data_IF_912576995184
#
_entry.id   IF_912576995184
#
_cell.length_a   1.000
_cell.length_b   1.000
_cell.length_c   1.000
_cell.angle_alpha   90.00
_cell.angle_beta   90.00
_cell.angle_gamma   90.00
#
_symmetry.space_group_name_H-M   'P 1'
#
loop_
_entity.id
_entity.type
_entity.pdbx_description
1 polymer ?
#
# COMPACT_ATOMS: atom_id res chain seq x y z
N UNK A 1 16.81 8.25 -19.30
CA UNK A 1 17.45 7.08 -18.20
C UNK A 1 17.20 8.11 -17.08
N UNK A 2 18.22 7.80 -15.96
CA UNK A 2 18.25 8.39 -14.94
C UNK A 2 18.99 9.68 -14.81
N UNK A 3 19.71 10.25 -15.83
CA UNK A 3 20.08 11.41 -16.16
C UNK A 3 19.21 12.54 -16.65
N UNK A 4 17.66 11.93 -17.05
CA UNK A 4 16.81 12.52 -17.47
C UNK A 4 16.17 13.98 -16.51
N UNK A 5 15.90 15.53 -17.01
CA UNK A 5 15.65 16.10 -16.15
C UNK A 5 14.18 15.99 -16.39
N UNK A 6 13.72 15.94 -14.90
CA UNK A 6 11.90 15.71 -15.58
C UNK A 6 11.06 16.96 -15.17
N UNK A 7 11.78 18.28 -15.51
CA UNK A 7 11.20 19.35 -14.69
C UNK A 7 11.21 20.07 -13.45
N UNK A 8 10.52 21.40 -13.29
CA UNK A 8 10.91 21.82 -11.79
C UNK A 8 8.96 21.12 -11.37
N UNK A 9 9.59 20.62 -10.12
CA UNK A 9 8.41 20.07 -9.15
C UNK A 9 7.92 18.40 -10.24
N UNK A 10 8.52 18.15 -11.35
CA UNK A 10 8.70 17.07 -11.82
C UNK A 10 7.35 16.90 -13.04
N UNK A 11 7.03 18.32 -13.37
CA UNK A 11 6.03 18.61 -14.39
C UNK A 11 5.79 17.64 -15.05
N UNK A 12 6.74 16.75 -15.71
CA UNK A 12 6.67 16.34 -16.97
C UNK A 12 6.79 14.33 -16.52
N UNK A 13 6.60 14.15 -15.08
CA UNK A 13 5.79 13.06 -15.17
C UNK A 13 4.71 13.06 -14.51
N UNK A 14 3.79 11.82 -15.04
CA UNK A 14 2.44 11.45 -14.33
C UNK A 14 2.50 11.11 -13.26
N UNK A 15 1.29 11.23 -12.51
CA UNK A 15 0.76 10.75 -10.96
C UNK A 15 1.33 9.39 -10.38
N UNK A 16 1.11 8.43 -11.44
CA UNK A 16 1.80 7.06 -10.87
C UNK A 16 3.50 7.37 -11.19
N UNK A 17 3.93 7.59 -12.08
CA UNK A 17 5.26 7.91 -12.39
C UNK A 17 6.37 8.85 -10.97
N UNK A 18 5.20 9.68 -10.54
CA UNK A 18 6.13 10.32 -9.30
C UNK A 18 5.53 9.27 -7.73
N UNK A 19 4.56 8.68 -8.04
CA UNK A 19 3.93 7.73 -6.98
C UNK A 19 5.57 6.31 -6.94
N UNK A 20 5.69 6.20 -7.92
CA UNK A 20 6.78 5.33 -8.11
C UNK A 20 8.41 5.41 -7.83
N UNK A 21 8.56 6.26 -8.60
CA UNK A 21 9.53 7.44 -7.69
C UNK A 21 10.10 7.58 -6.12
N UNK A 22 8.82 8.03 -6.02
CA UNK A 22 8.77 8.07 -4.32
C UNK A 22 9.20 6.82 -3.33
N UNK A 23 7.86 5.49 -4.08
CA UNK A 23 8.33 4.61 -3.51
C UNK A 23 9.69 4.00 -3.25
N UNK A 24 10.03 4.16 -5.21
CA UNK A 24 11.71 3.73 -4.81
C UNK A 24 12.70 4.80 -4.10
N UNK A 25 12.59 5.80 -3.61
CA UNK A 25 13.05 6.55 -3.00
C UNK A 25 13.27 6.44 -1.22
N UNK A 26 11.86 5.87 -0.91
CA UNK A 26 11.75 5.38 0.54
C UNK A 26 12.50 4.06 0.60
N UNK A 27 12.38 2.98 -0.38
CA UNK A 27 13.07 1.80 -0.23
C UNK A 27 14.57 1.93 -0.32
N UNK A 28 15.23 2.35 -1.48
CA UNK A 28 16.63 2.67 -1.45
C UNK A 28 17.30 3.06 0.41
N UNK A 29 16.28 4.15 0.82
CA UNK A 29 17.15 4.27 2.17
C UNK A 29 17.03 3.35 3.31
N UNK A 30 16.51 1.81 2.41
CA UNK A 30 16.34 0.81 3.94
C UNK A 30 15.53 1.37 5.54
N UNK A 31 14.47 1.32 5.34
CA UNK A 31 14.36 2.94 6.77
C UNK A 31 13.45 1.36 7.66
N UNK A 32 13.73 1.69 8.89
CA UNK A 32 13.15 0.26 10.15
C UNK A 32 11.73 0.81 9.97
N UNK A 33 11.16 1.83 9.67
CA UNK A 33 9.98 2.31 9.67
C UNK A 33 9.20 2.93 8.09
N UNK A 34 8.64 1.87 7.88
CA UNK A 34 7.91 2.52 6.11
C UNK A 34 6.32 2.69 6.61
N UNK A 35 5.99 3.65 6.16
CA UNK A 35 5.24 4.42 6.10
C UNK A 35 4.23 4.96 4.76
N UNK A 36 2.81 3.90 4.41
CA UNK A 36 2.52 4.26 2.73
C UNK A 36 1.44 4.60 2.96
N UNK A 37 0.96 6.13 2.21
CA UNK A 37 -0.07 6.64 2.75
C UNK A 37 -0.68 6.54 1.37
N UNK A 38 -1.71 5.94 1.13
CA UNK A 38 -2.64 5.54 -0.23
C UNK A 38 -1.40 5.84 -1.59
N UNK A 39 -0.07 4.99 -1.29
CA UNK A 39 1.23 5.13 -2.12
C UNK A 39 0.86 4.60 -3.23
N UNK A 40 -1.01 3.99 -3.97
CA UNK A 40 -0.53 3.39 -4.77
C UNK A 40 -2.04 3.63 -5.58
N UNK A 41 -2.81 4.66 -5.07
CA UNK A 41 -3.80 5.19 -5.52
C UNK A 41 -3.63 6.04 -7.22
N UNK A 42 -3.07 6.15 -7.76
CA UNK A 42 -2.57 6.94 -9.02
C UNK A 42 -2.02 5.94 -9.72
N UNK A 43 -2.35 4.77 -9.58
CA UNK A 43 -1.75 3.70 -10.85
C UNK A 43 -2.50 2.88 -10.81
N UNK A 44 -1.82 1.96 -12.03
CA UNK A 44 -3.07 1.48 -12.89
C UNK A 44 -2.67 -0.28 -11.90
N UNK A 45 -3.72 -1.05 -12.28
CA UNK A 45 -3.66 -2.59 -12.22
C UNK A 45 -2.20 -3.12 -12.08
N UNK A 46 -1.87 -3.45 -12.88
CA UNK A 46 -0.41 -3.92 -13.32
C UNK A 46 0.66 -2.85 -12.57
N UNK A 47 0.76 -2.01 -12.36
CA UNK A 47 1.82 -1.03 -11.42
C UNK A 47 1.38 -1.88 -10.25
N UNK A 48 0.40 -1.75 -9.33
CA UNK A 48 -0.08 -1.83 -8.33
C UNK A 48 0.18 -3.36 -8.26
N UNK A 49 0.03 -4.00 -8.75
CA UNK A 49 0.50 -5.56 -8.69
C UNK A 49 2.73 -5.98 -8.24
N UNK A 50 3.12 -4.79 -9.39
CA UNK A 50 4.92 -4.73 -9.40
C UNK A 50 4.94 -4.26 -7.99
N UNK A 51 4.80 -3.01 -7.63
CA UNK A 51 4.16 -2.31 -6.42
C UNK A 51 4.18 -3.16 -5.15
N UNK A 52 2.86 -4.15 -5.51
CA UNK A 52 2.77 -5.20 -4.30
C UNK A 52 4.50 -5.80 -4.07
N UNK A 53 4.64 -6.76 -5.09
CA UNK A 53 5.70 -7.98 -4.82
C UNK A 53 7.24 -6.98 -4.27
N UNK A 54 7.23 -5.90 -4.82
CA UNK A 54 8.35 -4.77 -3.94
C UNK A 54 8.25 -4.50 -2.67
N UNK A 55 6.83 -4.67 -2.49
CA UNK A 55 6.85 -4.70 -0.55
C UNK A 55 6.88 -6.08 0.03
N UNK A 56 6.35 -6.54 -0.86
CA UNK A 56 6.38 -8.35 -0.25
C UNK A 56 7.86 -8.40 -0.05
N UNK A 57 8.71 -8.19 -1.17
CA UNK A 57 10.20 -8.47 -1.35
C UNK A 57 11.20 -7.93 -0.48
N UNK A 58 10.54 -6.43 -0.12
CA UNK A 58 11.01 -5.88 0.95
C UNK A 58 11.11 -6.69 2.14
N UNK A 59 9.75 -6.55 2.60
CA UNK A 59 9.42 -7.15 3.56
C UNK A 59 9.99 -8.60 4.39
N UNK A 60 9.92 -9.66 2.95
CA UNK A 60 10.94 -10.98 3.13
C UNK A 60 12.65 -10.56 3.44
N UNK A 61 13.34 -9.40 2.90
CA UNK A 61 14.83 -8.72 2.87
C UNK A 61 15.43 -8.50 4.10
N UNK A 62 14.05 -7.35 4.43
CA UNK A 62 14.55 -7.16 5.97
C UNK A 62 13.44 -7.43 6.72
N UNK A 63 13.70 -8.35 7.86
CA UNK A 63 12.52 -8.96 9.18
C UNK A 63 12.54 -7.57 10.12
N UNK A 64 13.22 -6.51 10.15
CA UNK A 64 13.58 -5.84 11.18
C UNK A 64 12.67 -4.30 10.80
N UNK A 65 11.97 -4.68 9.56
CA UNK A 65 11.40 -3.26 8.91
C UNK A 65 9.80 -3.49 9.45
N UNK A 66 9.47 -2.44 9.83
CA UNK A 66 7.77 -2.41 10.30
C UNK A 66 7.34 -1.52 9.11
N UNK A 67 6.29 -2.24 8.71
CA UNK A 67 5.53 -1.36 7.65
C UNK A 67 3.91 -0.59 8.35
N UNK A 68 3.98 0.07 8.04
CA UNK A 68 2.04 0.66 8.31
C UNK A 68 1.45 1.36 6.79
N UNK A 69 0.62 0.51 6.79
CA UNK A 69 -0.19 1.02 5.26
C UNK A 69 -1.27 1.31 5.76
N UNK A 70 -1.85 2.61 5.14
CA UNK A 70 -3.21 3.19 4.85
C UNK A 70 -3.56 2.81 3.39
N UNK A 71 -4.04 2.00 2.83
CA UNK A 71 -4.89 1.60 2.17
C UNK A 71 -6.05 1.99 1.63
N UNK A 72 -6.46 2.22 0.38
CA UNK A 72 -8.23 2.30 -0.23
C UNK A 72 -8.29 1.10 -1.32
N UNK A 73 -7.15 0.43 -1.04
CA UNK A 73 -7.32 -0.99 -2.27
C UNK A 73 -6.64 -1.71 -1.07
N UNK A 74 -8.01 -2.78 -1.44
CA UNK A 74 -7.86 -4.23 -0.42
C UNK A 74 -6.43 -4.95 -1.38
N UNK A 75 -6.34 -5.29 -2.15
CA UNK A 75 -5.29 -5.76 -2.30
C UNK A 75 -3.87 -6.03 -1.98
N UNK A 76 -3.57 -4.95 -1.27
CA UNK A 76 -2.50 -4.06 -0.86
C UNK A 76 -2.64 -4.39 0.96
N UNK A 77 -3.75 -4.86 1.12
CA UNK A 77 -4.63 -5.01 2.55
C UNK A 77 -4.03 -6.93 2.92
N UNK A 78 -4.30 -7.54 2.38
CA UNK A 78 -4.78 -8.93 2.32
C UNK A 78 -3.21 -9.68 2.24
N UNK A 79 -1.99 -9.15 2.60
CA UNK A 79 -1.17 -10.21 3.14
C UNK A 79 -0.21 -9.25 4.29
N UNK A 80 -1.15 -8.11 5.06
CA UNK A 80 -0.86 -7.67 5.72
C UNK A 80 -0.92 -8.87 7.39
N UNK A 81 0.38 -8.44 8.19
CA UNK A 81 -0.20 -9.17 9.73
C UNK A 81 -0.83 -9.48 10.48
N UNK A 82 -1.24 -7.77 10.11
CA UNK A 82 -2.21 -6.79 11.40
C UNK A 82 -3.45 -5.64 10.21
N UNK A 83 -4.50 -6.29 10.43
CA UNK A 83 -5.07 -5.07 9.77
C UNK A 83 -6.08 -4.72 10.78
N UNK A 84 -5.96 -2.95 10.61
CA UNK A 84 -7.15 -2.59 11.31
C UNK A 84 -8.26 -1.38 10.86
N UNK A 85 -8.96 -1.83 11.25
CA UNK A 85 -10.19 -1.26 10.65
C UNK A 85 -10.88 0.21 11.07
N UNK A 86 -10.64 1.58 11.43
CA UNK A 86 -11.33 2.35 11.57
C UNK A 86 -12.61 2.72 11.13
N UNK A 87 -13.25 3.27 12.06
CA UNK A 87 -14.65 3.73 12.23
C UNK A 87 -14.58 5.15 13.03
N UNK A 88 -14.95 6.05 12.87
CA UNK A 88 -14.83 7.32 13.42
C UNK A 88 -13.65 7.48 14.02
N UNK A 89 -12.83 7.56 14.15
CA UNK A 89 -11.36 8.03 14.90
C UNK A 89 -11.27 6.68 15.47
N UNK A 90 -11.84 5.84 15.60
CA UNK A 90 -11.41 4.43 16.45
C UNK A 90 -11.18 3.03 15.40
N UNK A 91 -10.72 2.00 16.33
CA UNK A 91 -10.07 0.51 15.35
C UNK A 91 -11.30 0.10 16.54
N UNK A 92 -12.24 -0.25 15.26
CA UNK A 92 -14.05 -0.72 15.52
C UNK A 92 -13.40 -2.60 15.13
N UNK A 93 -12.59 -3.06 14.54
CA UNK A 93 -12.12 -4.14 13.88
C UNK A 93 -10.68 -4.60 13.74
N UNK A 94 -9.87 -5.35 14.42
CA UNK A 94 -8.43 -6.30 14.23
C UNK A 94 -8.56 -7.32 13.92
N UNK A 95 -7.72 -7.55 13.17
CA UNK A 95 -6.66 -9.22 13.03
C UNK A 95 -6.04 -9.58 11.40
N UNK A 96 -6.18 -10.51 11.56
CA UNK A 96 -6.14 -11.13 9.80
C UNK A 96 -6.61 -11.02 8.87
N UNK A 97 -6.58 -10.62 7.49
CA UNK A 97 -7.62 -10.73 6.56
C UNK A 97 -8.70 -12.01 6.74
N UNK A 98 -8.05 -13.36 7.15
CA UNK A 98 -9.53 -14.04 7.38
C UNK A 98 -10.16 -14.02 8.26
N UNK A 99 -9.32 -13.73 9.65
CA UNK A 99 -10.13 -13.74 11.24
C UNK A 99 -11.18 -12.75 10.72
N UNK A 100 -11.26 -11.36 9.86
CA UNK A 100 -12.01 -10.64 9.59
C UNK A 100 -13.06 -10.66 8.50
N UNK A 101 -12.49 -11.26 7.62
CA UNK A 101 -13.43 -11.94 6.47
C UNK A 101 -14.48 -13.48 7.30
N UNK A 102 -14.14 -13.55 8.28
CA UNK A 102 -15.21 -14.85 9.44
C UNK A 102 -16.18 -14.01 9.75
N UNK A 103 -15.63 -12.63 10.55
CA UNK A 103 -16.37 -11.98 11.43
C UNK A 103 -17.51 -11.11 10.76
N UNK A 104 -17.55 -11.49 9.09
CA UNK A 104 -18.97 -11.00 8.19
C UNK A 104 -18.94 -9.70 8.77
N UNK A 105 -17.92 -8.54 9.32
CA UNK A 105 -18.49 -7.13 9.80
C UNK A 105 -17.74 -5.96 8.91
N UNK A 106 -17.77 -4.90 9.13
CA UNK A 106 -16.82 -4.11 8.16
C UNK A 106 -15.82 -4.13 7.20
N UNK A 107 -15.11 -4.97 7.55
CA UNK A 107 -14.30 -5.08 6.74
C UNK A 107 -14.58 -6.21 5.71
N UNK A 108 -15.35 -6.87 6.08
CA UNK A 108 -16.35 -7.90 5.27
C UNK A 108 -16.71 -7.34 4.12
N UNK A 109 -17.56 -6.20 4.60
CA UNK A 109 -18.53 -5.61 3.73
C UNK A 109 -17.73 -4.78 2.56
N UNK A 110 -16.64 -4.03 3.10
CA UNK A 110 -15.38 -2.96 2.48
C UNK A 110 -15.10 -3.80 1.37
N UNK A 111 -14.32 -5.37 1.59
CA UNK A 111 -14.02 -6.51 0.80
C UNK A 111 -14.98 -6.74 -0.47
N UNK A 112 -16.27 -7.09 0.19
CA UNK A 112 -17.41 -7.23 -1.04
C UNK A 112 -17.82 -5.96 -1.95
N UNK A 113 -17.78 -4.99 -1.34
CA UNK A 113 -18.06 -4.00 -2.22
C UNK A 113 -16.62 -3.28 -3.29
N UNK A 114 -16.00 -4.14 -3.16
CA UNK A 114 -14.70 -3.42 -3.75
C UNK A 114 -15.20 -4.19 -4.84
N UNK A 115 -15.50 -5.82 -4.68
CA UNK A 115 -15.26 -6.87 -5.93
C UNK A 115 -15.98 -6.59 -6.79
N UNK A 116 -17.11 -5.57 -6.67
CA UNK A 116 -18.20 -5.14 -7.75
C UNK A 116 -17.90 -3.94 -8.40
N UNK A 117 -16.61 -3.11 -8.30
CA UNK A 117 -15.80 -2.68 -9.46
C UNK A 117 -14.73 -2.99 -10.50
#
# INVERSE_FOLDING_TARGET
>A
GYETRVGTKGIQLSGGEKQRIAIARALIRRPNILLLDEATSAMDSYNEQMIQRILDQAQTEDPNRTSLIVAHRLSTVHSCDLICVLDKGRIVESGTHTELMQRHGIYFRMVNSNTSQ
#
